data_IF_987633329822
#
_entry.id   IF_987633329822
#
_cell.length_a   1.000
_cell.length_b   1.000
_cell.length_c   1.000
_cell.angle_alpha   90.00
_cell.angle_beta   90.00
_cell.angle_gamma   90.00
#
_symmetry.space_group_name_H-M   'P 1'
#
loop_
_entity.id
_entity.type
_entity.pdbx_description
1 polymer ?
#
# COMPACT_ATOMS: atom_id res chain seq x y z
N UNK A 1 12.51 75.78 -9.14
CA UNK A 1 11.78 74.24 -9.27
C UNK A 1 12.68 73.49 -9.58
N UNK A 2 12.70 72.50 -8.66
CA UNK A 2 13.01 71.26 -7.89
C UNK A 2 12.17 70.38 -8.17
N UNK A 3 12.54 69.39 -9.24
CA UNK A 3 11.81 67.98 -9.21
C UNK A 3 12.56 67.07 -8.50
N UNK A 4 11.39 66.47 -7.66
CA UNK A 4 11.80 65.56 -7.04
C UNK A 4 11.46 63.79 -7.98
N UNK A 5 12.48 63.34 -7.65
CA UNK A 5 12.15 61.80 -8.45
C UNK A 5 12.38 60.99 -6.98
N UNK A 6 10.79 60.38 -6.95
CA UNK A 6 10.66 59.51 -6.01
C UNK A 6 11.22 58.04 -7.32
N UNK A 7 12.34 57.51 -6.79
CA UNK A 7 12.24 55.93 -6.94
C UNK A 7 11.68 55.06 -6.26
N UNK A 8 10.46 54.26 -6.89
CA UNK A 8 9.88 53.21 -5.86
C UNK A 8 10.68 52.08 -6.30
N UNK A 9 11.37 51.40 -5.03
CA UNK A 9 12.29 49.97 -4.93
C UNK A 9 11.06 49.37 -4.71
N UNK A 10 10.99 48.18 -5.92
CA UNK A 10 9.63 47.35 -6.00
C UNK A 10 10.58 46.16 -5.23
N UNK A 11 10.27 45.45 -4.16
CA UNK A 11 10.86 44.52 -3.69
C UNK A 11 9.98 43.47 -3.83
N UNK A 12 10.91 42.54 -4.67
CA UNK A 12 10.28 41.32 -5.61
C UNK A 12 10.27 39.97 -4.18
N UNK A 13 9.61 40.07 -3.55
CA UNK A 13 9.41 38.24 -2.44
C UNK A 13 9.49 37.41 -3.05
N UNK A 14 10.65 36.61 -3.75
CA UNK A 14 10.73 35.36 -4.38
C UNK A 14 10.29 34.40 -2.68
N UNK A 15 8.99 34.16 -2.86
CA UNK A 15 8.94 32.90 -1.66
C UNK A 15 9.37 31.77 -2.76
N UNK A 16 10.30 31.48 -2.32
CA UNK A 16 11.23 29.58 -2.02
C UNK A 16 9.82 29.15 -1.28
N UNK A 17 9.21 27.89 -2.46
CA UNK A 17 8.24 27.31 -2.18
C UNK A 17 9.30 26.08 -2.23
N UNK A 18 10.12 25.70 -0.49
CA UNK A 18 10.42 24.54 0.06
C UNK A 18 9.59 23.21 -0.52
N UNK A 19 9.86 23.41 -1.41
CA UNK A 19 9.86 21.51 -2.13
C UNK A 19 9.63 20.69 -1.02
N UNK A 20 8.53 19.99 -0.26
CA UNK A 20 8.30 19.38 0.63
C UNK A 20 9.48 18.30 0.46
N UNK A 21 9.66 18.10 0.91
CA UNK A 21 10.95 16.38 0.55
C UNK A 21 9.63 14.93 0.15
N UNK A 22 9.99 14.72 -0.59
CA UNK A 22 8.84 13.57 -1.12
C UNK A 22 9.36 12.64 -0.24
N UNK A 23 8.70 11.72 0.15
CA UNK A 23 8.91 10.53 1.45
C UNK A 23 9.56 9.52 0.86
N UNK A 24 10.84 8.84 1.43
CA UNK A 24 11.52 8.56 1.05
C UNK A 24 12.19 7.23 2.00
N UNK A 25 13.40 6.54 1.56
CA UNK A 25 13.59 5.56 2.45
C UNK A 25 14.71 5.90 3.75
N UNK A 26 14.77 7.32 3.77
CA UNK A 26 15.27 7.80 4.86
C UNK A 26 13.82 8.20 6.12
N UNK A 27 12.74 8.28 5.11
CA UNK A 27 11.69 8.33 5.99
C UNK A 27 11.13 7.04 6.67
N UNK A 28 11.35 5.98 5.70
CA UNK A 28 11.08 4.80 6.42
C UNK A 28 12.24 3.88 7.41
N UNK A 29 13.33 4.27 7.33
CA UNK A 29 14.41 4.08 8.50
C UNK A 29 14.39 5.10 9.45
N UNK A 30 14.19 6.14 9.06
CA UNK A 30 13.58 6.80 10.74
C UNK A 30 12.50 5.93 11.73
N UNK A 31 11.69 5.83 10.55
CA UNK A 31 9.98 4.96 11.06
C UNK A 31 10.52 3.98 12.12
N UNK A 32 11.26 2.87 11.23
CA UNK A 32 12.07 1.65 11.60
C UNK A 32 12.85 2.15 12.90
N UNK A 33 13.77 2.89 13.11
CA UNK A 33 14.68 3.33 14.19
C UNK A 33 13.77 3.18 15.63
N UNK A 34 13.03 4.39 15.02
CA UNK A 34 11.60 4.49 16.43
C UNK A 34 11.12 3.64 17.21
N UNK A 35 10.81 2.98 15.68
CA UNK A 35 9.97 1.28 16.63
C UNK A 35 11.06 0.70 17.21
N UNK A 36 12.29 0.58 16.97
CA UNK A 36 13.24 -0.34 17.30
C UNK A 36 13.36 0.35 18.62
N UNK A 37 13.22 1.35 19.23
CA UNK A 37 13.70 1.73 20.71
C UNK A 37 12.41 1.95 21.48
N UNK A 38 11.81 1.08 20.88
CA UNK A 38 10.28 1.32 21.77
C UNK A 38 9.79 0.05 22.18
N UNK A 39 9.65 -0.50 23.41
CA UNK A 39 9.07 -1.76 23.15
C UNK A 39 7.98 -2.50 22.29
N UNK A 40 8.32 -3.63 21.88
CA UNK A 40 7.17 -4.51 21.10
C UNK A 40 5.76 -4.16 20.99
N UNK A 41 4.69 -3.77 20.85
CA UNK A 41 3.48 -3.84 20.58
C UNK A 41 3.09 -5.15 19.93
N UNK A 42 2.39 -6.34 20.45
CA UNK A 42 1.72 -6.92 19.62
C UNK A 42 0.50 -6.84 18.71
N UNK A 43 0.51 -6.47 17.64
CA UNK A 43 -0.85 -6.13 16.82
C UNK A 43 -1.74 -7.51 17.26
N UNK A 44 -3.04 -7.20 18.24
CA UNK A 44 -3.72 -8.46 18.15
C UNK A 44 -5.32 -8.12 17.75
N UNK A 45 -6.31 -9.07 17.40
CA UNK A 45 -7.68 -8.75 17.15
C UNK A 45 -7.73 -8.16 15.69
N UNK A 46 -6.82 -7.86 14.40
CA UNK A 46 -7.21 -7.40 13.37
C UNK A 46 -8.22 -8.02 12.63
N UNK A 47 -7.73 -9.16 12.43
CA UNK A 47 -8.93 -10.19 11.83
C UNK A 47 -9.68 -10.95 12.65
N UNK A 48 -11.43 -11.53 12.17
CA UNK A 48 -12.56 -11.82 13.28
C UNK A 48 -11.68 -13.36 13.21
N UNK A 49 -12.05 -13.46 14.45
CA UNK A 49 -11.79 -15.11 14.84
C UNK A 49 -12.46 -16.46 14.11
N UNK A 50 -13.37 -15.72 13.39
CA UNK A 50 -14.64 -16.76 12.23
C UNK A 50 -13.53 -17.06 10.95
N UNK A 51 -12.65 -16.48 10.65
CA UNK A 51 -12.24 -16.12 9.34
C UNK A 51 -10.42 -16.80 10.09
N UNK A 52 -9.91 -16.86 10.88
CA UNK A 52 -8.92 -17.72 11.50
C UNK A 52 -9.07 -19.19 11.61
N UNK A 53 -10.52 -19.50 11.83
CA UNK A 53 -10.98 -21.01 11.83
C UNK A 53 -11.52 -22.02 10.53
N UNK A 54 -11.04 -20.79 9.20
CA UNK A 54 -11.52 -21.75 7.99
C UNK A 54 -10.89 -22.42 7.95
N UNK A 55 -10.82 -23.64 6.91
CA UNK A 55 -10.12 -24.37 6.64
C UNK A 55 -8.81 -24.52 5.72
N UNK A 56 -7.82 -24.75 5.25
CA UNK A 56 -6.85 -24.24 4.24
C UNK A 56 -7.47 -24.42 2.84
N UNK A 57 -8.33 -25.62 2.78
CA UNK A 57 -8.75 -25.50 1.43
C UNK A 57 -9.90 -24.32 0.89
N UNK A 58 -10.73 -23.97 2.06
CA UNK A 58 -11.44 -22.49 1.79
C UNK A 58 -10.60 -21.15 1.81
N UNK A 59 -9.49 -21.10 2.49
CA UNK A 59 -8.69 -20.17 2.46
C UNK A 59 -7.62 -20.24 1.15
N UNK A 60 -6.98 -21.16 0.85
CA UNK A 60 -6.49 -21.52 -0.08
C UNK A 60 -7.43 -20.51 -1.59
N UNK A 61 -8.78 -20.94 -1.61
CA UNK A 61 -9.74 -21.03 -2.73
C UNK A 61 -10.20 -19.52 -2.90
N UNK A 62 -9.85 -18.62 -1.76
CA UNK A 62 -9.58 -17.44 -1.77
C UNK A 62 -8.40 -16.72 -2.61
N UNK A 63 -8.91 -15.85 -3.96
CA UNK A 63 -7.51 -15.20 -4.70
C UNK A 63 -7.56 -13.96 -5.23
N UNK A 64 -6.80 -13.29 -4.91
CA UNK A 64 -6.64 -11.45 -5.47
C UNK A 64 -6.89 -11.60 -6.94
N UNK A 65 -8.25 -10.39 -7.22
CA UNK A 65 -8.39 -10.45 -8.90
C UNK A 65 -7.01 -10.21 -9.55
N UNK A 66 -6.82 -10.72 -10.69
CA UNK A 66 -5.45 -10.32 -11.26
C UNK A 66 -5.98 -8.84 -11.99
N UNK A 67 -6.93 -8.65 -12.71
CA UNK A 67 -7.60 -7.57 -13.09
C UNK A 67 -7.28 -6.23 -12.07
N UNK A 68 -7.38 -6.28 -10.68
CA UNK A 68 -7.46 -5.28 -9.61
C UNK A 68 -5.60 -5.11 -9.10
N UNK A 69 -5.09 -5.71 -10.02
CA UNK A 69 -3.55 -5.72 -9.89
C UNK A 69 -2.92 -4.46 -9.57
N UNK A 70 -2.61 -3.71 -8.30
CA UNK A 70 -2.12 -2.59 -8.42
C UNK A 70 -1.08 -2.15 -9.39
N UNK A 71 -0.99 -1.30 -10.29
CA UNK A 71 -0.08 -1.06 -11.57
C UNK A 71 -0.70 -1.79 -12.86
N UNK A 72 -1.50 -2.48 -13.01
CA UNK A 72 -1.43 -2.68 -14.37
C UNK A 72 -2.47 -1.90 -14.87
N UNK A 73 -3.33 -1.40 -14.87
CA UNK A 73 -4.08 -0.32 -15.41
C UNK A 73 -3.43 0.72 -16.08
N UNK A 74 -1.93 0.92 -15.29
CA UNK A 74 -0.75 1.94 -16.07
C UNK A 74 0.06 1.06 -16.66
N UNK A 75 0.03 0.15 -17.04
CA UNK A 75 0.95 -0.68 -17.91
C UNK A 75 2.28 -0.50 -17.26
N UNK A 76 2.40 -0.55 -16.35
CA UNK A 76 3.78 -0.81 -15.84
C UNK A 76 3.96 -1.97 -16.07
N UNK A 77 5.95 -2.30 -15.66
CA UNK A 77 6.54 -3.71 -15.94
C UNK A 77 6.21 -4.49 -14.43
N UNK A 78 5.56 -3.54 -13.87
CA UNK A 78 5.51 -4.57 -12.11
C UNK A 78 3.81 -4.77 -12.14
N UNK A 79 3.40 -5.55 -11.60
CA UNK A 79 1.95 -5.20 -10.92
C UNK A 79 1.97 -5.79 -9.66
N UNK A 80 1.27 -5.37 -8.37
CA UNK A 80 1.53 -5.83 -7.17
C UNK A 80 0.02 -6.51 -6.76
N UNK A 81 -0.05 -7.89 -7.00
CA UNK A 81 -1.29 -8.42 -5.74
C UNK A 81 -1.54 -8.55 -4.08
N UNK A 82 -2.48 -8.84 -3.55
CA UNK A 82 -1.91 -8.92 -2.16
C UNK A 82 -2.96 -10.11 -1.69
N UNK A 83 -2.60 -10.45 -0.88
CA UNK A 83 -2.95 -11.58 0.61
C UNK A 83 -4.05 -11.46 0.78
N UNK A 84 -5.30 -12.34 1.07
CA UNK A 84 -6.08 -11.98 2.04
C UNK A 84 -5.66 -12.67 3.80
N UNK A 85 -6.06 -12.14 4.87
CA UNK A 85 -5.82 -12.27 5.99
C UNK A 85 -6.55 -13.82 6.29
N UNK A 86 -6.41 -14.42 7.18
CA UNK A 86 -7.43 -15.86 7.34
C UNK A 86 -6.41 -16.60 7.94
N UNK A 87 -7.58 -17.88 8.53
CA UNK A 87 -5.93 -19.23 8.89
C UNK A 87 -5.25 -18.84 9.57
N UNK A 88 -3.72 -18.61 9.26
CA UNK A 88 -2.28 -18.41 9.66
C UNK A 88 -2.13 -17.28 10.12
N UNK A 89 -2.78 -16.31 8.93
CA UNK A 89 -2.51 -15.19 9.19
C UNK A 89 -3.44 -14.15 9.72
N UNK A 90 -2.78 -13.84 11.08
CA UNK A 90 -3.80 -12.99 12.32
C UNK A 90 -3.47 -11.38 12.28
N UNK A 91 -2.76 -11.07 10.93
CA UNK A 91 -2.43 -10.09 11.21
C UNK A 91 -2.25 -8.86 9.83
N UNK A 92 -2.54 -8.02 10.13
CA UNK A 92 -2.43 -6.81 8.76
C UNK A 92 -1.45 -6.45 8.27
N UNK A 93 -1.11 -6.02 7.18
CA UNK A 93 -0.11 -5.07 7.00
C UNK A 93 -0.58 -3.83 6.03
N UNK A 94 0.03 -2.70 6.74
CA UNK A 94 -0.70 -1.20 5.82
C UNK A 94 0.03 -1.25 4.33
N UNK A 95 -0.72 -1.02 3.50
CA UNK A 95 -0.09 -1.06 2.54
C UNK A 95 -0.19 0.94 1.71
N UNK A 96 0.67 1.35 1.22
CA UNK A 96 1.02 2.89 0.84
C UNK A 96 1.66 2.67 -0.59
N UNK A 97 0.85 3.76 -1.11
CA UNK A 97 1.47 4.06 -2.98
C UNK A 97 2.56 5.13 -2.34
N UNK A 98 3.23 5.29 -2.71
CA UNK A 98 4.00 6.82 -3.07
C UNK A 98 3.92 6.86 -4.34
N UNK A 99 3.88 8.12 -4.73
CA UNK A 99 3.75 9.17 -5.91
C UNK A 99 4.51 10.39 -5.91
N UNK A 100 4.81 10.80 -6.73
CA UNK A 100 5.03 12.31 -6.60
C UNK A 100 4.20 13.23 -6.10
N UNK A 101 3.03 13.18 -6.22
CA UNK A 101 1.99 13.69 -5.40
C UNK A 101 1.48 13.74 -3.82
N UNK A 102 2.69 12.51 -3.15
CA UNK A 102 2.69 12.08 -1.77
C UNK A 102 2.44 10.59 -1.36
N UNK A 103 1.67 10.51 -0.37
CA UNK A 103 1.67 8.90 0.26
C UNK A 103 0.16 8.75 -0.04
N UNK A 104 -0.31 7.11 -0.68
CA UNK A 104 -1.60 7.39 -0.56
C UNK A 104 -1.87 5.90 0.13
N UNK A 105 -2.76 5.89 0.84
CA UNK A 105 -2.85 4.06 1.75
C UNK A 105 -3.72 3.45 0.55
N UNK A 106 -3.61 2.26 0.01
CA UNK A 106 -3.76 1.38 -0.55
C UNK A 106 -4.70 0.38 0.42
N UNK A 107 -6.17 0.68 -0.24
CA UNK A 107 -7.08 -0.13 0.67
C UNK A 107 -7.92 -1.20 0.23
N UNK A 108 -8.10 -2.53 1.39
CA UNK A 108 -8.75 -3.18 1.10
C UNK A 108 -9.62 -3.06 1.13
N UNK A 109 -10.47 -4.21 0.10
CA UNK A 109 -11.98 -3.96 -0.55
C UNK A 109 -12.37 -5.72 -0.89
N UNK A 110 -13.50 -6.21 -0.35
CA UNK A 110 -13.76 -7.74 -0.34
C UNK A 110 -13.93 -8.10 -1.89
N UNK A 111 -14.36 -6.93 -2.84
CA UNK A 111 -14.44 -6.72 -4.26
C UNK A 111 -13.15 -7.17 -4.93
N UNK A 112 -11.67 -6.93 -4.29
CA UNK A 112 -10.82 -7.32 -5.06
C UNK A 112 -10.30 -8.79 -5.05
N UNK A 113 -11.58 -9.99 -4.49
CA UNK A 113 -10.85 -10.86 -4.16
C UNK A 113 -12.34 -11.97 -4.82
N UNK A 114 -11.81 -12.79 -5.58
CA UNK A 114 -12.54 -13.86 -5.57
C UNK A 114 -12.40 -15.20 -4.83
N UNK A 115 -13.55 -15.35 -3.97
CA UNK A 115 -13.83 -16.18 -2.58
C UNK A 115 -13.96 -17.82 -3.06
N UNK A 116 -14.26 -17.65 -4.58
CA UNK A 116 -14.37 -19.39 -5.00
C UNK A 116 -15.71 -19.60 -4.63
N UNK A 117 -15.41 -20.94 -3.72
CA UNK A 117 -17.07 -22.07 -3.46
C UNK A 117 -17.47 -21.38 -2.15
N UNK A 118 -16.43 -20.33 -1.40
CA UNK A 118 -16.59 -20.04 -0.47
C UNK A 118 -17.94 -19.00 -0.49
N UNK A 119 -18.80 -18.84 0.63
CA UNK A 119 -20.54 -18.39 0.82
C UNK A 119 -20.05 -17.05 2.16
N UNK A 120 -19.01 -17.32 2.17
CA UNK A 120 -18.65 -15.96 3.20
C UNK A 120 -18.35 -14.50 3.47
N UNK A 121 -18.25 -14.55 1.85
CA UNK A 121 -17.91 -13.26 1.47
C UNK A 121 -18.55 -11.91 1.31
N UNK A 122 -19.44 -12.18 1.61
CA UNK A 122 -20.67 -11.41 2.33
C UNK A 122 -20.27 -10.53 4.01
N UNK A 123 -19.78 -11.55 4.45
CA UNK A 123 -19.35 -11.55 6.41
C UNK A 123 -17.72 -10.70 6.20
N UNK A 124 -17.17 -10.52 5.28
CA UNK A 124 -15.87 -10.08 5.12
C UNK A 124 -15.67 -8.69 5.06
N UNK A 125 -15.00 -8.21 6.20
CA UNK A 125 -15.06 -6.66 6.74
C UNK A 125 -14.63 -5.52 5.45
N UNK A 126 -15.14 -4.98 5.34
CA UNK A 126 -14.84 -3.64 4.00
C UNK A 126 -13.31 -3.27 4.01
N UNK A 127 -12.88 -3.08 5.46
CA UNK A 127 -11.80 -2.51 6.00
C UNK A 127 -10.62 -3.59 6.44
N UNK A 128 -10.84 -4.76 6.05
CA UNK A 128 -10.09 -5.81 6.52
C UNK A 128 -8.37 -5.59 6.91
N UNK A 129 -8.14 -5.21 5.94
CA UNK A 129 -6.66 -5.43 5.66
C UNK A 129 -5.99 -6.47 4.70
N UNK A 130 -4.99 -6.16 4.64
CA UNK A 130 -4.23 -7.66 3.57
C UNK A 130 -3.21 -8.15 4.34
N UNK A 131 -3.20 -9.48 4.48
CA UNK A 131 -2.17 -10.20 5.13
C UNK A 131 -0.56 -9.86 4.66
N UNK A 132 -0.18 -9.42 3.51
CA UNK A 132 0.59 -9.00 2.69
C UNK A 132 0.57 -8.61 1.52
N UNK A 133 1.90 -9.01 0.56
CA UNK A 133 1.45 -8.94 -1.07
C UNK A 133 2.77 -10.01 -1.93
N UNK A 134 2.15 -9.77 -2.86
CA UNK A 134 3.48 -10.14 -3.88
C UNK A 134 3.86 -9.07 -5.26
N UNK A 135 4.99 -9.30 -5.94
CA UNK A 135 5.31 -8.47 -6.96
C UNK A 135 5.66 -9.61 -7.94
N UNK A 136 4.68 -9.01 -9.14
CA UNK A 136 4.83 -9.80 -10.67
C UNK A 136 5.68 -8.97 -11.56
N UNK A 137 6.46 -9.52 -12.26
CA UNK A 137 7.25 -9.05 -13.19
C UNK A 137 7.30 -9.87 -14.44
N UNK A 138 7.33 -9.51 -15.78
CA UNK A 138 7.71 -10.50 -17.18
C UNK A 138 8.91 -10.22 -17.12
N UNK A 139 9.62 -12.07 -16.76
CA UNK A 139 10.80 -12.11 -16.41
C UNK A 139 11.32 -13.32 -17.95
N UNK A 140 10.47 -14.31 -18.20
CA UNK A 140 10.63 -15.24 -19.33
C UNK A 140 9.84 -14.12 -20.73
N UNK A 141 8.78 -14.00 -20.52
CA UNK A 141 8.12 -13.35 -21.74
C UNK A 141 7.22 -12.42 -21.58
N UNK A 142 7.00 -11.51 -22.45
CA UNK A 142 6.19 -10.29 -22.38
C UNK A 142 5.04 -10.07 -21.81
N UNK A 143 4.41 -11.57 -21.99
CA UNK A 143 3.11 -11.50 -22.44
C UNK A 143 2.68 -12.53 -20.50
N UNK A 144 3.33 -12.93 -20.19
CA UNK A 144 3.44 -13.67 -18.73
C UNK A 144 4.23 -13.12 -17.47
N UNK A 145 3.43 -12.78 -16.58
CA UNK A 145 3.92 -12.27 -14.96
C UNK A 145 4.46 -12.98 -13.92
N UNK A 146 5.91 -13.61 -13.80
CA UNK A 146 6.38 -14.21 -12.93
C UNK A 146 6.20 -13.61 -11.57
N UNK A 147 5.91 -14.16 -10.31
CA UNK A 147 5.84 -13.85 -9.13
C UNK A 147 7.56 -13.99 -8.73
N UNK A 148 7.73 -12.80 -8.58
CA UNK A 148 9.19 -12.37 -8.28
C UNK A 148 9.70 -11.91 -6.68
N UNK A 149 8.79 -11.69 -5.93
CA UNK A 149 8.56 -11.21 -4.63
C UNK A 149 7.66 -11.57 -3.70
N UNK A 150 7.86 -11.59 -2.61
CA UNK A 150 6.57 -12.37 -1.69
C UNK A 150 7.41 -11.65 -0.48
N UNK A 151 5.70 -10.75 0.22
CA UNK A 151 6.36 -10.84 1.56
C UNK A 151 4.63 -11.09 2.36
N UNK A 152 5.04 -11.48 3.39
CA UNK A 152 3.66 -11.79 4.41
C UNK A 152 4.33 -10.98 5.46
N UNK A 153 2.74 -10.76 6.32
CA UNK A 153 3.23 -10.03 7.54
C UNK A 153 3.33 -10.62 8.74
#
# INVERSE_FOLDING_TARGET
MGSLVVVFLTFLVLTVDEARAAFGLDDVAQRAKKLAASAYNEPKGQVPDWLLKVSYDQWRDIRFRPEEALWRAKKLPFQVQFFHPGLYYDRTVRMNVVEPSGVKPFRFSPSQFDYGKNDFASRVPQDLGFAGFRVHAPIKTRDYYDEVIVFLG
#
